data_IF_551386927025
#
_entry.id   IF_551386927025
#
_cell.length_a   1.000
_cell.length_b   1.000
_cell.length_c   1.000
_cell.angle_alpha   90.00
_cell.angle_beta   90.00
_cell.angle_gamma   90.00
#
_symmetry.space_group_name_H-M   'P 1'
#
loop_
_entity.id
_entity.type
_entity.pdbx_description
1 polymer ?
#
# COMPACT_ATOMS: atom_id res chain seq x y z
N UNK A 1 5.65 16.02 16.40
CA UNK A 1 4.92 15.13 16.00
C UNK A 1 5.75 13.90 16.21
N UNK A 2 5.96 13.10 17.00
CA UNK A 2 6.32 11.93 16.73
C UNK A 2 5.34 11.22 15.37
N UNK A 3 5.32 10.10 14.49
CA UNK A 3 5.06 9.45 14.14
C UNK A 3 5.34 8.43 14.64
N UNK A 4 4.36 7.69 15.40
CA UNK A 4 4.87 6.49 16.61
C UNK A 4 3.56 5.63 15.21
N UNK A 5 4.22 4.15 15.22
CA UNK A 5 3.87 3.10 14.68
C UNK A 5 4.50 2.36 13.81
N UNK A 6 5.35 1.51 13.69
CA UNK A 6 5.48 0.15 13.07
C UNK A 6 3.85 -0.64 13.44
N UNK A 7 3.42 -0.75 11.55
CA UNK A 7 2.34 -1.50 10.90
C UNK A 7 2.66 -2.73 11.02
N UNK A 8 2.32 -3.76 11.64
CA UNK A 8 2.24 -4.96 10.76
C UNK A 8 1.05 -5.10 9.76
N UNK A 9 1.93 -5.86 8.79
CA UNK A 9 1.07 -5.82 7.42
C UNK A 9 1.52 -7.50 7.41
N UNK A 10 0.26 -8.00 6.97
CA UNK A 10 0.08 -9.41 6.25
C UNK A 10 0.22 -9.57 5.11
N UNK A 11 1.20 -9.93 3.74
CA UNK A 11 1.09 -10.26 2.82
C UNK A 11 0.82 -11.27 2.37
N UNK A 12 0.44 -11.82 1.23
CA UNK A 12 0.47 -12.84 0.74
C UNK A 12 0.66 -12.87 -0.52
N UNK A 13 1.19 -13.92 -1.52
CA UNK A 13 1.99 -13.67 -2.41
C UNK A 13 1.54 -14.94 -3.32
N UNK A 14 1.27 -15.27 -4.38
CA UNK A 14 1.11 -16.10 -5.20
C UNK A 14 2.09 -17.31 -5.18
N UNK A 15 1.93 -18.41 -5.90
CA UNK A 15 3.02 -19.18 -5.77
C UNK A 15 4.65 -18.80 -6.66
N UNK A 16 4.12 -18.25 -8.13
CA UNK A 16 5.34 -17.79 -8.98
C UNK A 16 5.84 -16.56 -7.76
N UNK A 17 5.62 -15.77 -7.22
CA UNK A 17 6.19 -14.27 -6.44
C UNK A 17 6.86 -15.12 -5.36
N UNK A 18 6.15 -16.15 -4.72
CA UNK A 18 6.71 -16.66 -3.50
C UNK A 18 8.23 -17.52 -3.91
N UNK A 19 8.18 -17.88 -5.14
CA UNK A 19 9.08 -18.93 -5.56
C UNK A 19 10.48 -17.68 -6.14
N UNK A 20 9.98 -16.97 -6.76
CA UNK A 20 10.74 -16.20 -6.73
C UNK A 20 11.32 -15.36 -5.88
N UNK A 21 10.90 -14.88 -4.60
CA UNK A 21 11.42 -14.54 -2.63
C UNK A 21 12.07 -15.25 -2.83
N UNK A 22 11.84 -15.99 -2.88
CA UNK A 22 13.28 -17.54 -2.35
C UNK A 22 14.39 -17.82 -3.43
N UNK A 23 13.84 -17.92 -4.13
CA UNK A 23 15.44 -18.16 -4.81
C UNK A 23 16.13 -16.35 -4.58
N UNK A 24 16.03 -15.62 -4.72
CA UNK A 24 16.44 -14.42 -4.65
C UNK A 24 17.29 -14.37 -3.38
N UNK A 25 16.25 -14.73 -2.00
CA UNK A 25 16.95 -14.57 -0.38
C UNK A 25 17.95 -15.88 -0.45
N UNK A 26 17.73 -16.81 -0.86
CA UNK A 26 18.48 -17.82 -1.25
C UNK A 26 20.06 -17.66 -2.17
N UNK A 27 19.89 -16.75 -3.05
CA UNK A 27 20.94 -16.43 -3.63
C UNK A 27 22.05 -15.29 -3.11
N UNK A 28 21.34 -14.54 -1.99
CA UNK A 28 21.77 -13.11 -1.60
C UNK A 28 22.33 -13.69 -0.52
N UNK A 29 21.59 -15.08 0.50
CA UNK A 29 22.04 -15.57 1.67
C UNK A 29 21.46 -14.49 2.67
N UNK A 30 20.28 -14.31 2.63
CA UNK A 30 19.19 -13.12 3.47
C UNK A 30 18.18 -13.78 3.78
N UNK A 31 17.38 -13.48 4.78
CA UNK A 31 16.51 -13.90 5.37
C UNK A 31 15.18 -13.47 4.35
N UNK A 32 14.28 -14.31 4.18
CA UNK A 32 13.15 -14.58 3.12
C UNK A 32 12.58 -12.83 3.61
N UNK A 33 12.18 -13.08 5.05
CA UNK A 33 11.10 -11.95 5.49
C UNK A 33 12.16 -10.43 6.07
N UNK A 34 13.67 -10.77 5.34
CA UNK A 34 14.31 -9.02 5.46
C UNK A 34 14.09 -8.96 4.14
N UNK A 35 14.31 -9.90 3.26
CA UNK A 35 14.39 -9.87 2.00
C UNK A 35 13.01 -8.71 1.40
N UNK A 36 12.44 -9.26 1.77
CA UNK A 36 10.37 -9.13 1.76
C UNK A 36 10.47 -8.03 2.01
N UNK A 37 10.90 -7.27 3.25
CA UNK A 37 10.94 -5.95 3.50
C UNK A 37 11.51 -4.97 3.12
N UNK A 38 12.48 -5.20 2.62
CA UNK A 38 13.86 -4.29 1.64
C UNK A 38 13.31 -4.29 0.59
N UNK A 39 12.29 -5.21 -0.48
CA UNK A 39 11.72 -5.02 -1.56
C UNK A 39 10.66 -4.55 -1.36
N UNK A 40 10.10 -4.56 -0.38
CA UNK A 40 8.29 -3.50 -0.36
C UNK A 40 8.70 -2.13 -0.07
N UNK A 41 10.01 -2.21 0.69
CA UNK A 41 10.25 -0.33 1.18
C UNK A 41 10.65 -0.11 -0.11
N UNK A 42 11.78 -0.23 -1.09
CA UNK A 42 12.31 -0.14 -2.08
C UNK A 42 10.99 -0.12 -3.54
N UNK A 43 9.83 -0.69 -2.87
CA UNK A 43 8.92 -0.86 -3.96
C UNK A 43 8.27 0.57 -3.81
N UNK A 44 7.44 0.84 -2.42
CA UNK A 44 7.03 2.22 -1.88
C UNK A 44 7.91 3.11 -2.69
N UNK A 45 9.21 3.43 -2.52
CA UNK A 45 10.20 4.18 -2.55
C UNK A 45 9.44 4.60 -4.52
N UNK A 46 9.51 3.10 -4.56
CA UNK A 46 9.51 3.78 -6.68
C UNK A 46 7.75 3.74 -6.82
N UNK A 47 6.87 3.99 -6.44
CA UNK A 47 5.67 3.95 -6.49
C UNK A 47 5.37 5.65 -6.14
N UNK A 48 5.81 6.24 -7.34
CA UNK A 48 5.28 7.64 -7.58
C UNK A 48 3.62 7.58 -7.84
N UNK A 49 3.03 8.53 -7.18
CA UNK A 49 1.50 8.63 -7.55
C UNK A 49 1.54 8.95 -8.94
N UNK A 50 1.40 7.96 -9.85
CA UNK A 50 1.60 8.61 -11.47
C UNK A 50 -0.18 7.97 -11.27
N UNK A 51 -1.00 9.09 -11.71
CA UNK A 51 -2.77 8.40 -11.65
C UNK A 51 -3.43 7.76 -12.08
N UNK A 52 -2.50 7.14 -13.74
CA UNK A 52 -2.59 5.81 -13.71
C UNK A 52 -2.49 4.69 -12.47
N UNK A 53 -1.69 4.26 -11.77
CA UNK A 53 -1.49 3.62 -11.01
C UNK A 53 -1.87 3.33 -9.91
N UNK A 54 -2.41 5.04 -9.05
CA UNK A 54 -3.50 5.09 -8.56
C UNK A 54 -4.69 5.05 -8.55
N UNK A 55 -5.49 4.74 -10.12
CA UNK A 55 -7.06 4.02 -9.93
C UNK A 55 -6.49 2.69 -10.41
N UNK A 56 -5.51 2.48 -10.86
CA UNK A 56 -5.43 0.35 -10.95
C UNK A 56 -5.73 0.04 -9.58
N UNK A 57 -5.02 0.59 -8.35
CA UNK A 57 -4.84 0.23 -6.81
C UNK A 57 -6.07 0.32 -6.61
N UNK A 58 -7.06 1.85 -6.50
CA UNK A 58 -8.05 2.07 -5.80
C UNK A 58 -9.41 0.68 -7.04
N UNK A 59 -9.39 0.26 -8.21
CA UNK A 59 -10.04 -0.18 -8.60
C UNK A 59 -9.86 -1.73 -8.50
N UNK A 60 -8.74 -1.98 -7.42
CA UNK A 60 -8.47 -3.65 -6.46
C UNK A 60 -8.85 -3.19 -5.34
N UNK A 61 -9.82 -2.48 -4.85
CA UNK A 61 -9.99 -2.76 -3.29
C UNK A 61 -11.57 -2.30 -3.62
N UNK A 62 -12.29 -3.18 -3.21
CA UNK A 62 -14.05 -3.52 -3.68
C UNK A 62 -14.05 -2.31 -2.79
N UNK A 63 -15.49 -1.22 -3.36
CA UNK A 63 -16.48 -0.65 -3.22
C UNK A 63 -15.34 0.62 -2.69
N UNK A 64 -14.29 1.05 -3.26
CA UNK A 64 -13.41 2.31 -2.97
C UNK A 64 -14.32 3.07 -3.76
N UNK A 65 -14.94 3.31 -5.19
CA UNK A 65 -15.52 4.38 -5.44
C UNK A 65 -17.26 4.29 -4.73
N UNK A 66 -17.41 4.14 -4.01
CA UNK A 66 -18.30 3.89 -3.30
C UNK A 66 -18.19 4.59 -2.16
N UNK A 67 -17.33 4.25 -1.25
CA UNK A 67 -16.82 5.25 -0.35
C UNK A 67 -16.74 6.44 -1.21
N UNK A 68 -15.76 6.68 -1.55
CA UNK A 68 -15.13 7.61 -2.51
C UNK A 68 -16.47 9.04 -2.85
N UNK A 69 -17.21 8.61 -3.32
CA UNK A 69 -18.68 9.33 -3.54
C UNK A 69 -19.35 9.57 -2.50
N UNK A 70 -19.48 8.70 -1.39
CA UNK A 70 -20.19 8.75 -0.14
C UNK A 70 -19.40 9.69 0.58
N UNK A 71 -17.91 10.51 0.55
CA UNK A 71 -17.10 10.78 1.34
C UNK A 71 -17.37 12.33 0.46
N UNK A 72 -17.25 12.30 -1.07
CA UNK A 72 -17.60 13.73 -1.93
C UNK A 72 -18.66 14.25 -1.37
N UNK A 73 -20.18 13.52 -1.18
CA UNK A 73 -21.15 14.34 -0.83
C UNK A 73 -21.27 14.65 0.54
N UNK A 74 -20.72 13.65 1.63
CA UNK A 74 -20.70 14.17 3.32
C UNK A 74 -19.75 15.39 3.29
N UNK A 75 -18.80 16.03 2.41
CA UNK A 75 -17.84 17.13 2.26
C UNK A 75 -18.37 18.08 1.66
N UNK A 76 -19.56 17.99 0.50
CA UNK A 76 -20.99 18.70 0.03
C UNK A 76 -21.71 19.44 0.88
N UNK A 77 -22.00 18.36 1.82
CA UNK A 77 -22.86 18.81 3.04
C UNK A 77 -22.38 19.65 4.00
N UNK A 78 -20.72 19.66 4.21
CA UNK A 78 -20.07 20.16 4.93
C UNK A 78 -19.50 19.11 6.37
N UNK A 79 -19.48 17.99 6.06
CA UNK A 79 -19.14 17.03 7.00
C UNK A 79 -17.83 16.46 7.10
N UNK A 80 -16.75 17.16 6.51
CA UNK A 80 -15.70 17.15 6.12
C UNK A 80 -14.90 18.11 7.39
N UNK A 81 -13.76 17.70 7.34
CA UNK A 81 -12.80 17.89 8.44
C UNK A 81 -11.53 18.73 7.36
N UNK A 82 -10.97 19.95 7.80
CA UNK A 82 -9.89 20.64 6.81
C UNK A 82 -8.77 19.91 7.08
N UNK A 83 -7.61 19.83 6.22
CA UNK A 83 -6.52 19.04 6.02
C UNK A 83 -5.54 19.51 7.30
N UNK A 84 -5.34 20.05 7.87
CA UNK A 84 -4.99 20.88 8.97
C UNK A 84 -5.43 20.30 10.22
N UNK A 85 -6.80 19.82 10.30
CA UNK A 85 -7.13 19.32 11.41
C UNK A 85 -7.37 17.35 11.40
N UNK A 86 -6.74 16.72 10.51
CA UNK A 86 -6.44 15.58 10.04
C UNK A 86 -5.03 15.16 11.11
#
# INVERSE_FOLDING_TARGET
MLIDGARRLNVTLDPEHAEKLRALAQRTHVKEGTLARSLLAAALDRADPDPAQVTALLDGIPGALERARHAERAAAWGEAIPLDEL
#
